data_IF_383684871170
#
_entry.id   IF_383684871170
#
_cell.length_a   1.000
_cell.length_b   1.000
_cell.length_c   1.000
_cell.angle_alpha   90.00
_cell.angle_beta   90.00
_cell.angle_gamma   90.00
#
_symmetry.space_group_name_H-M   'P 1'
#
loop_
_entity.id
_entity.type
_entity.pdbx_description
1 polymer ?
#
# COMPACT_ATOMS: atom_id res chain seq x y z
N UNK A 1 4.61 -7.79 -5.05
CA UNK A 1 3.08 -7.01 -5.67
C UNK A 1 4.15 -5.95 -6.24
N UNK A 2 3.68 -5.24 -7.30
CA UNK A 2 4.34 -4.07 -7.84
C UNK A 2 2.67 -2.82 -8.07
N UNK A 3 2.90 -1.43 -7.82
CA UNK A 3 2.27 -0.64 -8.44
C UNK A 3 3.14 0.16 -9.35
N UNK A 4 1.92 0.95 -10.11
CA UNK A 4 1.76 1.69 -11.14
C UNK A 4 1.60 2.49 -11.14
N UNK A 5 2.39 4.17 -11.86
CA UNK A 5 1.95 5.20 -12.27
C UNK A 5 0.42 4.91 -12.51
N UNK A 6 -0.19 4.64 -13.23
CA UNK A 6 -2.01 4.34 -13.73
C UNK A 6 -3.03 3.76 -12.38
N UNK A 7 -2.20 3.80 -11.22
CA UNK A 7 -3.02 3.34 -10.31
C UNK A 7 -3.24 1.86 -10.28
N UNK A 8 -2.32 0.88 -11.04
CA UNK A 8 -2.57 -0.33 -10.74
C UNK A 8 -1.89 -0.88 -9.94
N UNK A 9 -2.23 -1.71 -8.93
CA UNK A 9 -1.66 -2.49 -8.38
C UNK A 9 -1.48 -4.33 -8.83
N UNK A 10 -0.43 -4.79 -8.98
CA UNK A 10 -0.57 -6.25 -8.91
C UNK A 10 0.25 -7.31 -8.00
N UNK A 11 -0.42 -8.32 -8.00
CA UNK A 11 0.78 -9.38 -7.10
C UNK A 11 0.26 -10.17 -8.29
N UNK A 12 2.08 -11.02 -8.24
CA UNK A 12 2.46 -11.95 -8.79
C UNK A 12 3.22 -13.09 -7.92
N UNK A 13 3.11 -14.34 -8.60
CA UNK A 13 3.68 -15.73 -8.18
C UNK A 13 4.96 -15.29 -7.81
N UNK A 14 5.98 -15.70 -6.66
CA UNK A 14 7.22 -15.14 -6.32
C UNK A 14 8.37 -15.97 -7.33
N UNK A 15 7.86 -17.23 -7.74
CA UNK A 15 8.38 -18.75 -8.89
C UNK A 15 8.83 -18.57 -9.63
N UNK A 16 7.87 -18.13 -10.80
CA UNK A 16 7.29 -17.73 -12.03
C UNK A 16 6.98 -16.73 -12.42
N UNK A 17 6.71 -15.77 -11.59
CA UNK A 17 6.30 -14.32 -12.22
C UNK A 17 5.21 -14.45 -13.08
N UNK A 18 4.13 -15.71 -12.75
CA UNK A 18 2.80 -15.23 -13.23
C UNK A 18 1.53 -14.11 -11.97
N UNK A 19 1.27 -13.42 -12.92
CA UNK A 19 -0.04 -12.58 -12.17
C UNK A 19 -1.14 -13.39 -11.47
N UNK A 20 -0.96 -12.87 -10.19
CA UNK A 20 -1.85 -13.37 -9.38
C UNK A 20 -3.57 -12.96 -9.47
N UNK A 21 -3.44 -11.52 -9.12
CA UNK A 21 -4.48 -10.81 -9.17
C UNK A 21 -3.65 -8.84 -8.97
N UNK A 22 -4.70 -8.62 -9.71
CA UNK A 22 -4.94 -6.81 -9.76
C UNK A 22 -5.67 -6.18 -9.21
N UNK A 23 -5.73 -4.98 -8.94
CA UNK A 23 -6.73 -3.73 -8.42
C UNK A 23 -6.30 -2.49 -9.09
N UNK A 24 -7.16 -1.87 -9.81
CA UNK A 24 -7.19 -0.35 -9.77
C UNK A 24 -7.59 0.23 -8.89
N UNK A 25 -6.86 0.92 -8.20
CA UNK A 25 -6.96 2.16 -6.95
C UNK A 25 -6.87 3.24 -7.44
N UNK A 26 -7.07 3.48 -8.45
CA UNK A 26 -6.91 4.78 -9.41
C UNK A 26 -5.54 6.11 -9.03
N UNK A 27 -5.13 6.01 -7.81
CA UNK A 27 -4.39 7.26 -7.43
C UNK A 27 -2.34 6.25 -7.64
N UNK A 28 -1.83 7.55 -8.50
CA UNK A 28 -0.70 6.69 -9.25
C UNK A 28 0.16 6.13 -7.85
N UNK A 29 0.68 5.05 -8.07
CA UNK A 29 1.28 3.97 -7.13
C UNK A 29 3.41 4.30 -7.49
N UNK A 30 3.82 5.62 -6.45
CA UNK A 30 5.50 5.20 -6.95
C UNK A 30 5.77 4.38 -5.85
N UNK A 31 5.46 4.32 -4.40
CA UNK A 31 5.56 3.83 -3.66
C UNK A 31 5.66 1.85 -3.54
N UNK A 32 6.44 1.50 -3.02
CA UNK A 32 6.36 0.17 -3.48
C UNK A 32 5.45 -0.63 -1.43
N UNK A 33 4.84 -1.46 -2.36
CA UNK A 33 3.47 -2.04 -1.05
C UNK A 33 4.46 -2.83 0.25
N UNK A 34 3.94 -2.76 1.22
CA UNK A 34 4.53 -3.36 2.59
C UNK A 34 3.71 -4.27 2.89
N UNK A 35 4.06 -5.35 2.99
CA UNK A 35 3.41 -6.93 3.51
C UNK A 35 3.60 -7.17 5.18
N UNK A 36 2.37 -6.93 5.72
CA UNK A 36 2.84 -7.87 7.18
C UNK A 36 3.15 -9.03 7.13
N UNK A 37 3.47 -10.02 7.97
CA UNK A 37 2.96 -11.49 8.54
C UNK A 37 2.08 -11.97 8.46
N UNK A 38 0.89 -11.20 8.73
CA UNK A 38 -0.66 -11.39 9.30
C UNK A 38 -1.43 -11.51 7.46
N UNK A 39 -0.34 -11.28 6.46
CA UNK A 39 -1.03 -11.42 5.14
C UNK A 39 -1.67 -10.23 4.51
N UNK A 40 -1.21 -8.70 5.67
CA UNK A 40 -1.94 -7.63 4.77
C UNK A 40 -0.74 -6.77 4.20
N UNK A 41 -1.54 -6.30 2.95
CA UNK A 41 -0.73 -5.61 1.98
C UNK A 41 -1.10 -3.85 2.30
N UNK A 42 -0.24 -3.17 2.56
CA UNK A 42 -0.32 -1.31 2.96
C UNK A 42 0.51 -0.98 1.28
N UNK A 43 -0.31 -0.01 0.79
CA UNK A 43 -0.10 0.83 -0.26
C UNK A 43 -0.30 2.14 -0.23
N UNK A 44 0.59 2.90 -0.39
CA UNK A 44 0.04 4.13 -0.14
C UNK A 44 0.28 5.55 -1.67
N UNK A 45 -0.62 5.94 -2.08
CA UNK A 45 -0.24 6.59 -3.91
C UNK A 45 -0.16 8.09 -3.44
N UNK A 46 0.13 8.91 -4.39
CA UNK A 46 0.34 9.96 -5.03
C UNK A 46 -0.64 10.99 -4.58
N UNK A 47 -1.58 10.50 -4.29
CA UNK A 47 -3.17 11.28 -4.26
C UNK A 47 -3.26 11.36 -2.65
N UNK A 48 -2.79 10.84 -1.76
CA UNK A 48 -2.58 10.62 -0.18
C UNK A 48 -3.59 9.99 0.13
N UNK A 49 -4.11 8.51 -0.44
CA UNK A 49 -4.65 7.37 -0.10
C UNK A 49 -3.69 6.49 0.65
N UNK A 50 -4.14 5.84 1.56
CA UNK A 50 -3.40 4.91 1.92
C UNK A 50 -4.40 3.76 2.27
N UNK A 51 -4.33 2.04 1.56
CA UNK A 51 -4.85 1.35 0.99
C UNK A 51 -4.58 0.15 1.65
N UNK A 52 -5.20 -0.66 2.81
CA UNK A 52 -4.93 -2.13 3.60
C UNK A 52 -5.64 -3.12 2.57
N UNK A 53 -5.35 -3.90 2.22
CA UNK A 53 -5.07 -5.24 1.30
C UNK A 53 -4.89 -6.73 1.88
N UNK A 54 -5.89 -7.50 1.53
CA UNK A 54 -5.75 -8.91 2.28
C UNK A 54 -4.73 -9.23 0.70
N UNK A 55 -3.45 -9.35 1.24
CA UNK A 55 -2.39 -9.77 0.40
C UNK A 55 -2.81 -11.00 -0.30
N UNK A 56 -3.67 -11.97 0.01
CA UNK A 56 -3.98 -13.09 -0.94
C UNK A 56 -4.48 -13.31 -2.43
N UNK A 57 -5.77 -11.99 -2.06
CA UNK A 57 -6.65 -11.61 -2.94
C UNK A 57 -6.81 -10.14 -3.39
N UNK A 58 -6.20 -9.79 -2.93
CA UNK A 58 -6.02 -8.26 -3.60
C UNK A 58 -7.54 -7.42 -3.03
N UNK A 59 -8.12 -7.93 -2.24
CA UNK A 59 -9.71 -6.76 -1.64
C UNK A 59 -9.61 -6.04 -0.46
N UNK A 60 -9.45 -4.76 -0.88
CA UNK A 60 -9.66 -4.00 0.11
C UNK A 60 -10.28 -4.11 1.04
N UNK A 61 -9.31 -4.31 2.71
CA UNK A 61 -9.79 -4.08 4.01
C UNK A 61 -10.59 -2.80 4.67
N UNK A 62 -9.26 -1.93 4.11
CA UNK A 62 -10.18 -0.58 4.18
C UNK A 62 -9.29 0.51 3.56
N UNK A 63 -9.79 1.72 3.36
CA UNK A 63 -9.22 2.71 2.75
C UNK A 63 -9.30 4.20 3.32
N UNK A 64 -8.22 4.95 4.11
CA UNK A 64 -8.20 6.27 4.53
C UNK A 64 -7.44 7.54 3.52
N UNK A 65 -7.59 8.35 3.06
CA UNK A 65 -7.69 9.55 2.42
C UNK A 65 -6.88 10.74 3.68
N UNK A 66 -5.99 10.98 3.20
CA UNK A 66 -5.22 11.94 3.73
C UNK A 66 -5.49 13.47 3.18
N UNK A 67 -5.95 14.65 3.61
CA UNK A 67 -5.99 15.47 2.94
C UNK A 67 -4.22 16.00 2.43
N UNK A 68 -4.56 16.38 0.91
CA UNK A 68 -3.67 17.70 1.12
C UNK A 68 -2.26 17.06 1.13
N UNK A 69 -2.38 15.69 1.49
CA UNK A 69 -1.43 15.19 1.09
C UNK A 69 -0.91 14.15 0.03
N UNK A 70 0.55 13.43 -0.25
CA UNK A 70 0.91 12.54 -0.81
C UNK A 70 1.75 11.29 -0.68
N UNK A 71 2.22 10.32 -1.44
CA UNK A 71 3.26 9.31 -0.55
C UNK A 71 4.28 8.99 -2.13
N UNK A 72 4.92 9.02 -2.04
CA UNK A 72 6.20 9.06 -2.69
C UNK A 72 7.18 7.84 -2.13
N UNK A 73 7.16 7.88 -1.22
CA UNK A 73 7.93 7.14 0.24
C UNK A 73 7.22 5.62 0.52
N UNK A 74 7.88 4.43 0.50
CA UNK A 74 7.49 3.28 0.69
C UNK A 74 7.01 3.15 1.86
N UNK A 75 5.80 2.49 2.39
CA UNK A 75 5.53 2.20 3.61
C UNK A 75 6.51 1.62 4.42
N UNK A 76 6.56 1.26 6.07
CA UNK A 76 7.15 0.40 6.49
C UNK A 76 6.47 -0.40 7.52
N UNK A 77 6.71 -1.60 7.86
CA UNK A 77 6.26 -1.90 9.34
C UNK A 77 7.15 -2.71 10.22
N UNK A 78 6.60 -2.10 10.96
CA UNK A 78 7.55 -2.24 12.47
C UNK A 78 7.13 -2.50 14.35
N UNK A 79 7.32 -3.56 14.77
CA UNK A 79 6.44 -3.23 15.87
C UNK A 79 5.30 -3.31 16.16
N UNK A 80 4.28 -3.68 15.23
CA UNK A 80 3.12 -3.96 15.01
C UNK A 80 2.14 -2.10 14.30
N UNK A 81 3.35 -1.28 14.14
CA UNK A 81 2.99 -0.24 13.48
C UNK A 81 2.90 0.07 11.92
N UNK A 82 2.30 0.55 10.99
CA UNK A 82 2.73 1.04 9.88
C UNK A 82 3.48 2.54 9.91
N UNK A 83 4.63 2.91 9.30
CA UNK A 83 4.90 4.42 9.61
C UNK A 83 5.23 4.61 7.88
N UNK A 84 4.59 6.08 6.78
CA UNK A 84 5.35 6.46 5.77
C UNK A 84 5.64 7.56 6.04
N UNK A 85 6.35 8.19 5.36
CA UNK A 85 6.46 9.87 4.89
C UNK A 85 6.27 10.04 3.88
N UNK A 86 5.54 11.46 3.77
CA UNK A 86 4.83 11.88 3.08
C UNK A 86 5.45 13.23 2.33
N UNK A 87 5.49 13.44 1.45
CA UNK A 87 5.61 14.87 0.65
C UNK A 87 5.82 16.12 0.98
N UNK A 88 5.11 16.38 2.14
CA UNK A 88 5.10 17.51 2.78
C UNK A 88 5.96 17.23 3.82
N UNK A 89 6.57 16.30 4.58
CA UNK A 89 8.06 16.31 5.17
C UNK A 89 7.30 15.59 6.74
N UNK A 90 6.30 15.23 6.84
CA UNK A 90 5.58 14.52 7.68
C UNK A 90 5.56 13.20 7.85
N UNK A 91 6.42 12.31 9.04
CA UNK A 91 5.87 11.01 9.13
C UNK A 91 4.38 10.71 9.98
N UNK A 92 4.12 9.83 9.67
CA UNK A 92 2.77 9.10 10.34
C UNK A 92 3.02 7.63 10.28
N UNK A 93 2.19 7.27 11.58
CA UNK A 93 2.30 6.17 12.04
C UNK A 93 0.61 5.70 12.40
N UNK A 94 0.28 4.52 11.66
CA UNK A 94 -1.12 3.81 12.13
C UNK A 94 -0.52 2.19 13.16
N UNK A 95 -1.27 1.51 13.70
CA UNK A 95 -1.63 0.67 14.10
C UNK A 95 -2.16 -0.32 12.70
N UNK A 96 -0.77 -1.35 12.62
CA UNK A 96 -1.05 -2.41 11.63
C UNK A 96 -2.17 -3.31 11.85
N UNK A 97 -2.56 -3.53 13.03
CA UNK A 97 -3.84 -4.60 12.96
C UNK A 97 -5.16 -3.91 13.29
N UNK A 98 -5.60 -2.37 12.50
CA UNK A 98 -6.55 -1.96 12.70
C UNK A 98 -7.17 -3.06 11.82
N UNK A 99 -8.24 -3.60 11.89
CA UNK A 99 -9.49 -4.39 10.95
C UNK A 99 -10.57 -3.50 10.60
#
# INVERSE_FOLDING_TARGET
MAGSKDGVLAAFDGADGRMLWSQNLRGPISATPAVTPGGIAFVANEWGELIALDARNGHALWQESIPDDGFHASPAVAGGRLYIGSINGYLTAWGAGRR
#
